data_IF_201404488732
#
_entry.id   IF_201404488732
#
_cell.length_a   1.000
_cell.length_b   1.000
_cell.length_c   1.000
_cell.angle_alpha   90.00
_cell.angle_beta   90.00
_cell.angle_gamma   90.00
#
_symmetry.space_group_name_H-M   'P 1'
#
loop_
_entity.id
_entity.type
_entity.pdbx_description
1 polymer ?
#
# COMPACT_ATOMS: atom_id res chain seq x y z
N UNK A 1 1.15 8.87 9.20
CA UNK A 1 1.21 7.91 8.45
C UNK A 1 -0.33 7.36 8.21
N UNK A 2 -0.90 7.00 6.59
CA UNK A 2 -2.28 7.11 6.29
C UNK A 2 -2.38 5.47 6.99
N UNK A 3 -3.67 5.19 7.07
CA UNK A 3 -4.02 3.98 8.06
C UNK A 3 -3.61 2.72 7.11
N UNK A 4 -3.20 2.49 5.47
CA UNK A 4 -2.97 1.14 5.26
C UNK A 4 -1.56 1.16 5.27
N UNK A 5 -1.12 2.13 5.66
CA UNK A 5 0.62 1.79 5.33
C UNK A 5 0.71 2.01 7.25
N UNK A 6 0.02 1.93 7.87
CA UNK A 6 0.65 1.60 9.43
C UNK A 6 -0.20 -0.06 9.40
N UNK A 7 -1.27 -0.71 8.56
CA UNK A 7 -1.21 -1.81 8.77
C UNK A 7 -0.08 -3.12 8.15
N UNK A 8 0.19 -2.44 6.91
CA UNK A 8 1.57 -2.88 6.32
C UNK A 8 2.55 -3.29 6.95
N UNK A 9 3.02 -1.85 7.54
CA UNK A 9 4.09 -1.96 8.72
C UNK A 9 4.24 -2.99 9.68
N UNK A 10 3.14 -3.30 10.44
CA UNK A 10 2.64 -4.16 11.34
C UNK A 10 2.96 -5.69 10.87
N UNK A 11 2.50 -6.11 9.65
CA UNK A 11 2.52 -7.13 9.05
C UNK A 11 3.99 -7.40 8.28
N UNK A 12 4.86 -6.86 7.62
CA UNK A 12 5.91 -7.21 6.98
C UNK A 12 6.50 -7.24 8.65
N UNK A 13 6.71 -6.11 9.51
CA UNK A 13 7.71 -7.05 10.73
C UNK A 13 7.27 -8.38 11.40
N UNK A 14 5.97 -8.41 11.55
CA UNK A 14 6.00 -9.63 12.61
C UNK A 14 5.30 -10.87 11.72
N UNK A 15 4.79 -10.85 10.48
CA UNK A 15 4.36 -11.93 9.26
C UNK A 15 2.92 -13.09 10.02
N UNK A 16 2.38 -13.34 9.34
CA UNK A 16 0.74 -14.25 9.13
C UNK A 16 0.56 -14.34 10.68
N UNK A 17 1.59 -15.04 11.48
CA UNK A 17 1.51 -15.70 12.60
C UNK A 17 1.47 -15.22 13.58
N UNK A 18 2.09 -13.85 13.65
CA UNK A 18 1.62 -13.22 14.83
C UNK A 18 0.54 -12.47 15.60
N UNK A 19 0.58 -12.17 16.93
CA UNK A 19 -0.85 -12.02 17.22
C UNK A 19 -1.03 -10.03 17.12
N UNK A 20 -0.11 -9.80 16.70
CA UNK A 20 -0.28 -8.22 16.35
C UNK A 20 -0.79 -8.13 15.20
N UNK A 21 -0.23 -9.13 14.04
CA UNK A 21 -0.73 -8.97 12.39
C UNK A 21 -2.41 -9.83 12.34
N UNK A 22 -2.76 -10.67 13.24
CA UNK A 22 -3.65 -11.25 13.48
C UNK A 22 -4.53 -10.24 13.74
N UNK A 23 -4.33 -9.13 15.12
CA UNK A 23 -5.58 -8.66 15.96
C UNK A 23 -5.51 -7.69 14.17
N UNK A 24 -4.45 -7.29 13.68
CA UNK A 24 -4.25 -5.66 12.78
C UNK A 24 -5.66 -6.39 11.58
N UNK A 25 -5.34 -7.48 10.95
CA UNK A 25 -5.70 -7.82 9.87
C UNK A 25 -7.52 -8.03 10.62
N UNK A 26 -7.58 -8.49 11.82
CA UNK A 26 -8.94 -8.40 12.12
C UNK A 26 -10.09 -7.00 12.12
N UNK A 27 -8.74 -6.18 12.59
CA UNK A 27 -9.62 -5.01 13.03
C UNK A 27 -9.55 -4.46 11.56
N UNK A 28 -9.29 -4.87 10.50
CA UNK A 28 -9.31 -4.18 8.79
C UNK A 28 -10.42 -5.23 8.25
N UNK A 29 -10.46 -6.17 8.64
CA UNK A 29 -12.04 -7.30 8.42
C UNK A 29 -12.99 -6.46 9.01
N UNK A 30 -13.38 -6.41 10.08
CA UNK A 30 -14.80 -5.52 10.28
C UNK A 30 -14.99 -3.80 10.28
N UNK A 31 -13.71 -3.31 9.83
CA UNK A 31 -13.81 -2.05 8.98
C UNK A 31 -14.20 -2.55 7.52
N UNK A 32 -13.70 -3.12 6.60
CA UNK A 32 -14.58 -3.83 5.30
C UNK A 32 -16.19 -4.28 5.72
N UNK A 33 -16.46 -4.82 6.96
CA UNK A 33 -17.45 -5.21 6.90
C UNK A 33 -18.75 -3.83 7.71
N UNK A 34 -18.21 -3.46 8.22
CA UNK A 34 -18.75 -2.17 8.39
C UNK A 34 -19.19 -1.36 7.10
N UNK A 35 -18.17 -1.06 6.10
CA UNK A 35 -18.63 -0.40 5.09
C UNK A 35 -19.56 -1.57 4.18
N UNK A 36 -19.24 -2.78 3.70
CA UNK A 36 -20.25 -3.59 3.26
C UNK A 36 -21.44 -3.52 3.37
N UNK A 37 -21.87 -3.07 4.73
CA UNK A 37 -23.11 -2.73 5.35
C UNK A 37 -24.17 -1.55 4.81
N UNK A 38 -22.92 -0.37 4.55
CA UNK A 38 -23.77 0.80 3.85
C UNK A 38 -23.57 0.82 2.74
N UNK A 39 -22.26 -0.22 1.81
CA UNK A 39 -22.49 -0.15 0.44
C UNK A 39 -22.42 -1.84 -0.13
N UNK A 40 -24.15 -1.85 -0.38
CA UNK A 40 -24.33 -3.19 -0.39
C UNK A 40 -23.86 -3.55 -1.98
N UNK A 41 -22.99 -5.26 -1.69
CA UNK A 41 -22.74 -5.41 -3.14
C UNK A 41 -21.11 -4.99 -3.29
N UNK A 42 -20.90 -4.10 -3.48
CA UNK A 42 -19.55 -3.05 -3.28
C UNK A 42 -18.67 -4.03 -2.68
N UNK A 43 -18.62 -4.96 -1.84
CA UNK A 43 -17.68 -5.27 -0.78
C UNK A 43 -17.62 -7.06 -1.13
N UNK A 44 -18.54 -7.44 -1.98
CA UNK A 44 -18.63 -9.19 -2.10
C UNK A 44 -17.85 -9.39 -3.51
N UNK A 45 -17.36 -8.83 -4.07
CA UNK A 45 -16.34 -9.77 -4.64
C UNK A 45 -14.84 -9.75 -4.04
N UNK A 46 -15.24 -11.33 -4.48
CA UNK A 46 -13.31 -12.56 -3.92
C UNK A 46 -12.56 -11.72 -4.41
N UNK A 47 -12.70 -11.84 -6.11
CA UNK A 47 -11.64 -10.90 -6.46
C UNK A 47 -10.71 -9.67 -6.27
N UNK A 48 -11.43 -8.89 -5.48
CA UNK A 48 -10.69 -7.25 -5.26
C UNK A 48 -9.81 -7.50 -4.20
N UNK A 49 -10.28 -8.59 -3.16
CA UNK A 49 -9.14 -8.94 -1.89
C UNK A 49 -8.14 -9.74 -2.27
N UNK A 50 -8.57 -10.50 -3.58
CA UNK A 50 -7.09 -11.56 -3.97
C UNK A 50 -6.09 -10.28 -4.97
N UNK A 51 -6.61 -9.88 -5.60
CA UNK A 51 -6.11 -8.72 -6.35
C UNK A 51 -5.47 -7.52 -5.46
N UNK A 52 -5.90 -7.05 -4.64
CA UNK A 52 -4.80 -6.17 -3.78
C UNK A 52 -3.74 -7.23 -3.14
N UNK A 53 -4.47 -8.14 -2.38
CA UNK A 53 -2.93 -9.54 -1.90
C UNK A 53 -1.80 -9.42 -2.60
N UNK A 54 -2.40 -9.57 -4.15
CA UNK A 54 -1.46 -10.16 -5.27
C UNK A 54 -0.56 -8.75 -5.78
N UNK A 55 -1.58 -8.02 -5.26
CA UNK A 55 -0.24 -6.36 -5.45
C UNK A 55 0.67 -6.25 -4.90
N UNK A 56 0.14 -5.93 -3.45
CA UNK A 56 0.94 -6.11 -2.25
C UNK A 56 2.34 -6.59 -2.05
N UNK A 57 1.90 -7.96 -2.72
CA UNK A 57 3.18 -9.75 -3.07
C UNK A 57 4.40 -9.26 -4.32
N UNK A 58 3.36 -8.30 -5.50
CA UNK A 58 4.35 -8.15 -6.13
C UNK A 58 4.68 -6.66 -6.34
N UNK A 59 4.36 -5.39 -6.03
CA UNK A 59 4.31 -4.26 -6.42
C UNK A 59 5.69 -3.92 -6.28
N UNK A 60 6.60 -4.38 -5.39
CA UNK A 60 8.03 -3.78 -5.63
C UNK A 60 8.83 -3.86 -6.99
N UNK A 61 8.26 -5.64 -6.63
CA UNK A 61 8.86 -6.18 -8.29
C UNK A 61 8.12 -5.45 -9.79
N UNK A 62 6.91 -5.05 -9.79
CA UNK A 62 6.55 -4.29 -11.22
C UNK A 62 7.38 -2.98 -10.87
N UNK A 63 7.05 -2.58 -9.99
CA UNK A 63 7.55 -1.39 -9.61
C UNK A 63 9.30 -1.04 -10.47
N UNK A 64 9.98 -2.01 -9.64
CA UNK A 64 11.51 -2.30 -10.40
C UNK A 64 11.62 -2.27 -12.06
N UNK A 65 10.93 -3.30 -12.21
CA UNK A 65 10.73 -3.57 -13.64
C UNK A 65 10.11 -2.36 -14.62
N UNK A 66 9.54 -1.45 -13.99
CA UNK A 66 9.00 -0.20 -14.47
C UNK A 66 9.16 0.72 -15.24
N UNK A 67 10.41 1.38 -14.03
CA UNK A 67 11.99 1.92 -14.01
C UNK A 67 13.06 1.41 -14.38
N UNK A 68 13.21 0.20 -15.08
CA UNK A 68 14.12 -0.49 -15.55
C UNK A 68 15.13 -0.72 -14.50
N UNK A 69 15.09 -1.83 -13.62
CA UNK A 69 15.61 -2.25 -12.76
C UNK A 69 15.57 -3.29 -12.69
N UNK A 70 16.28 -4.64 -12.32
CA UNK A 70 15.87 -6.03 -12.14
C UNK A 70 14.63 -6.00 -11.44
N UNK A 71 13.58 -6.79 -11.45
CA UNK A 71 12.58 -7.38 -10.32
C UNK A 71 13.32 -7.94 -9.27
N UNK A 72 12.57 -8.48 -8.65
CA UNK A 72 13.11 -9.89 -7.31
C UNK A 72 13.76 -10.79 -7.86
N UNK A 73 14.54 -10.87 -7.33
CA UNK A 73 15.43 -12.39 -7.27
C UNK A 73 14.30 -13.27 -6.79
N UNK A 74 14.62 -14.75 -7.62
CA UNK A 74 13.77 -16.05 -6.95
C UNK A 74 13.18 -16.30 -5.84
N UNK A 75 14.41 -16.04 -5.01
CA UNK A 75 14.10 -16.51 -3.76
C UNK A 75 13.29 -15.68 -2.73
N UNK A 76 13.24 -14.18 -3.34
CA UNK A 76 12.18 -13.30 -2.75
C UNK A 76 10.96 -13.54 -3.71
N UNK A 77 10.62 -13.60 -4.55
CA UNK A 77 9.62 -14.27 -5.36
C UNK A 77 8.91 -15.07 -4.31
N UNK A 78 9.46 -16.36 -4.21
CA UNK A 78 9.34 -17.72 -3.42
C UNK A 78 8.52 -17.18 -2.07
N UNK A 79 9.91 -16.14 -1.35
CA UNK A 79 9.26 -15.73 -0.12
C UNK A 79 7.88 -14.73 -0.32
N UNK A 80 7.71 -14.21 -1.03
CA UNK A 80 6.59 -12.99 -1.03
C UNK A 80 5.13 -14.26 -1.63
N UNK A 81 5.60 -14.99 -2.24
CA UNK A 81 4.57 -15.93 -2.26
C UNK A 81 4.18 -16.73 -1.52
N UNK A 82 4.84 -17.05 -0.44
CA UNK A 82 4.59 -17.60 1.13
C UNK A 82 4.27 -16.53 2.21
N UNK A 83 4.58 -15.60 2.01
CA UNK A 83 4.02 -14.40 2.95
C UNK A 83 2.68 -14.15 2.99
N UNK A 84 2.34 -14.12 1.27
CA UNK A 84 1.26 -13.69 1.10
C UNK A 84 -0.01 -14.74 0.95
N UNK A 85 0.33 -15.82 0.65
CA UNK A 85 -0.47 -16.61 0.80
C UNK A 85 -1.12 -17.16 1.74
N UNK A 86 0.07 -16.77 2.78
CA UNK A 86 -0.04 -17.27 4.65
C UNK A 86 -1.16 -15.73 4.99
N UNK A 87 -0.94 -14.69 4.65
CA UNK A 87 -1.93 -13.64 5.11
C UNK A 87 -2.86 -13.41 4.01
N UNK A 88 -3.71 -14.06 2.88
CA UNK A 88 -4.48 -14.09 2.62
C UNK A 88 -6.11 -15.28 3.47
N UNK A 89 -5.23 -15.85 3.95
CA UNK A 89 -6.02 -17.19 4.84
C UNK A 89 -6.64 -16.60 6.17
N UNK A 90 -6.01 -15.16 6.60
CA UNK A 90 -6.42 -14.35 7.58
C UNK A 90 -7.44 -13.19 7.27
N UNK A 91 -7.57 -12.92 5.63
CA UNK A 91 -8.95 -11.99 5.25
C UNK A 91 -9.90 -12.92 5.01
N UNK A 92 -11.58 -11.86 4.95
CA UNK A 92 -12.86 -12.97 4.50
C UNK A 92 -13.21 -11.66 3.76
N UNK A 93 -14.04 -12.03 2.86
CA UNK A 93 -15.46 -11.11 2.14
C UNK A 93 -16.12 -10.61 3.06
N UNK A 94 -16.10 -9.37 2.88
CA UNK A 94 -16.84 -8.86 3.99
C UNK A 94 -18.18 -8.41 3.37
N UNK A 95 -18.67 -8.44 2.52
CA UNK A 95 -19.99 -8.83 1.45
C UNK A 95 -20.50 -10.27 2.14
N UNK A 96 -20.31 -11.51 2.03
CA UNK A 96 -19.98 -12.51 2.53
C UNK A 96 -19.77 -13.46 3.83
N UNK A 97 -19.00 -12.90 3.96
CA UNK A 97 -18.53 -13.53 5.74
C UNK A 97 -17.54 -14.55 5.46
N UNK A 98 -17.18 -15.04 3.91
CA UNK A 98 -16.69 -15.98 4.04
C UNK A 98 -15.09 -16.14 3.61
N UNK A 99 -14.20 -17.08 4.09
CA UNK A 99 -13.17 -17.22 3.80
C UNK A 99 -12.30 -16.65 2.44
N UNK A 100 -11.48 -15.68 1.94
CA UNK A 100 -11.13 -15.21 0.71
C UNK A 100 -10.51 -16.90 -0.16
N UNK A 101 -10.53 -17.09 -1.35
CA UNK A 101 -10.12 -18.35 -1.95
C UNK A 101 -9.15 -17.71 -3.68
N UNK A 102 -8.50 -18.85 -3.91
CA UNK A 102 -8.17 -18.89 -5.18
C UNK A 102 -6.92 -17.54 -5.14
N UNK A 103 -5.95 -17.61 -3.97
CA UNK A 103 -4.52 -17.06 -4.18
C UNK A 103 -3.85 -17.65 -4.94
N UNK A 104 -2.95 -17.15 -5.63
CA UNK A 104 -2.13 -17.99 -6.80
C UNK A 104 -0.79 -18.59 -6.05
N UNK A 105 -0.89 -19.84 -6.58
CA UNK A 105 0.00 -20.81 -6.02
C UNK A 105 1.61 -20.73 -6.10
N UNK A 106 2.18 -19.91 -6.93
CA UNK A 106 3.49 -19.30 -7.34
C UNK A 106 3.37 -17.60 -8.33
N UNK A 107 4.62 -17.19 -8.22
CA UNK A 107 5.16 -15.32 -8.46
C UNK A 107 4.59 -15.65 -9.69
N UNK A 108 4.48 -16.51 -10.77
CA UNK A 108 4.14 -16.06 -12.13
C UNK A 108 2.65 -16.42 -12.21
N UNK A 109 1.84 -16.91 -11.42
CA UNK A 109 0.45 -16.70 -10.69
C UNK A 109 -0.11 -15.60 -10.96
N UNK A 110 0.88 -15.01 -9.85
CA UNK A 110 0.48 -13.58 -9.21
C UNK A 110 0.36 -12.55 -10.26
N UNK A 111 1.30 -12.78 -11.06
CA UNK A 111 1.80 -11.81 -12.10
C UNK A 111 0.49 -11.97 -13.09
N UNK A 112 0.23 -13.19 -13.17
CA UNK A 112 -0.86 -13.28 -14.11
C UNK A 112 -2.10 -12.55 -13.59
N UNK A 113 -2.40 -13.20 -12.41
CA UNK A 113 -3.53 -13.02 -11.91
C UNK A 113 -4.17 -11.18 -12.02
N UNK A 114 -2.95 -10.81 -11.83
CA UNK A 114 -2.86 -9.32 -10.99
C UNK A 114 -3.27 -8.54 -13.41
N UNK A 115 -1.94 -9.42 -14.03
CA UNK A 115 -3.00 -8.66 -15.44
C UNK A 115 -3.62 -8.57 -16.01
N UNK A 116 -4.56 -10.12 -16.12
CA UNK A 116 -5.74 -10.42 -16.39
C UNK A 116 -7.13 -9.53 -15.40
N UNK A 117 -6.57 -9.56 -13.68
CA UNK A 117 -7.86 -8.15 -13.64
C UNK A 117 -7.35 -6.87 -13.76
N UNK A 118 -6.15 -6.29 -14.31
CA UNK A 118 -5.98 -4.99 -14.72
C UNK A 118 -6.71 -4.82 -16.19
N UNK A 119 -6.36 -5.96 -17.10
CA UNK A 119 -6.91 -6.08 -18.32
C UNK A 119 -8.89 -5.96 -18.88
N UNK A 120 -9.39 -6.20 -17.46
CA UNK A 120 -10.49 -5.81 -17.35
C UNK A 120 -11.32 -4.83 -17.76
N UNK A 121 -12.15 -4.32 -18.39
CA UNK A 121 -13.02 -3.47 -18.92
C UNK A 121 -13.55 -3.11 -17.18
N UNK A 122 -13.21 -2.05 -16.82
CA UNK A 122 -13.68 -1.50 -15.78
C UNK A 122 -14.79 -0.64 -15.65
N UNK A 123 -15.23 -0.04 -16.97
CA UNK A 123 -16.39 1.23 -17.27
C UNK A 123 -16.15 2.55 -16.97
N UNK A 124 -16.87 3.23 -17.76
CA UNK A 124 -16.13 4.40 -16.48
C UNK A 124 -16.77 5.25 -15.47
N UNK A 125 -15.45 5.57 -14.67
CA UNK A 125 -15.34 6.30 -13.52
C UNK A 125 -15.68 7.71 -13.74
N UNK A 126 -17.00 8.30 -13.16
CA UNK A 126 -17.30 9.13 -13.31
C UNK A 126 -16.77 10.15 -12.19
N UNK A 127 -16.33 9.33 -11.32
CA UNK A 127 -15.60 10.55 -9.81
C UNK A 127 -13.86 9.96 -10.22
N UNK A 128 -13.50 9.59 -11.27
CA UNK A 128 -11.74 8.79 -11.58
C UNK A 128 -11.23 10.29 -11.40
N UNK A 129 -11.23 11.54 -11.91
CA UNK A 129 -10.55 12.64 -12.10
C UNK A 129 -10.48 13.15 -10.63
N UNK A 130 -11.75 13.31 -9.82
CA UNK A 130 -11.75 13.86 -8.89
C UNK A 130 -11.20 13.11 -7.79
N UNK A 131 -10.92 11.64 -8.11
CA UNK A 131 -10.19 11.00 -6.95
C UNK A 131 -8.33 10.83 -7.38
N UNK A 132 -8.11 11.20 -8.50
CA UNK A 132 -7.11 11.17 -8.63
C UNK A 132 -6.15 12.41 -8.29
N UNK A 133 -7.38 13.65 -8.55
CA UNK A 133 -6.80 14.77 -7.44
C UNK A 133 -6.66 14.95 -5.90
N UNK A 134 -8.01 14.17 -5.02
CA UNK A 134 -7.44 14.20 -4.33
C UNK A 134 -6.47 13.45 -3.40
N UNK A 135 -5.69 12.51 -4.45
CA UNK A 135 -4.57 11.61 -4.23
C UNK A 135 -3.54 12.30 -4.06
N UNK A 136 -3.56 12.78 -5.44
CA UNK A 136 -2.12 13.38 -6.02
C UNK A 136 -1.43 14.97 -4.91
N UNK A 137 -2.61 16.17 -5.02
CA UNK A 137 -2.76 16.63 -4.11
C UNK A 137 -1.72 16.93 -2.88
N UNK A 138 -2.31 16.16 -1.77
CA UNK A 138 -1.93 15.92 -0.37
C UNK A 138 -0.72 15.74 -0.77
N UNK A 139 -0.01 15.57 -1.48
CA UNK A 139 1.14 14.58 -1.70
C UNK A 139 2.29 15.41 -2.17
N UNK A 140 1.47 16.20 -3.38
CA UNK A 140 2.39 17.71 -3.83
C UNK A 140 2.95 18.82 -2.10
N UNK A 141 1.25 18.94 -2.01
CA UNK A 141 1.49 19.61 -0.60
C UNK A 141 2.56 19.67 0.41
N UNK A 142 2.79 18.41 0.81
CA UNK A 142 3.48 17.54 1.97
C UNK A 142 4.80 17.77 1.47
N UNK A 143 5.69 17.02 0.34
CA UNK A 143 6.71 16.67 0.04
C UNK A 143 7.36 17.98 -0.67
N UNK A 144 6.27 18.96 -1.53
CA UNK A 144 7.09 19.93 -2.64
C UNK A 144 6.61 21.39 -2.00
N UNK A 145 7.32 22.44 -2.20
CA UNK A 145 7.28 23.31 -2.50
C UNK A 145 5.95 24.00 -3.56
N UNK A 146 5.34 25.16 -3.43
CA UNK A 146 4.49 25.49 -4.59
C UNK A 146 4.55 25.50 -5.68
N UNK A 147 6.22 26.19 -6.29
CA UNK A 147 6.28 26.48 -7.62
C UNK A 147 6.64 24.63 -8.31
N UNK A 148 6.79 23.79 -7.23
CA UNK A 148 7.12 22.16 -7.89
C UNK A 148 6.35 21.37 -7.61
N UNK A 149 5.18 21.61 -7.62
CA UNK A 149 3.36 21.25 -7.38
C UNK A 149 3.45 20.25 -8.78
N UNK A 150 3.52 20.82 -9.51
CA UNK A 150 3.64 20.32 -10.84
C UNK A 150 4.38 19.39 -11.60
N UNK A 151 5.42 19.17 -11.21
CA UNK A 151 6.69 18.58 -10.93
C UNK A 151 6.61 17.19 -9.82
N UNK A 152 6.05 17.59 -9.23
CA UNK A 152 5.44 16.27 -7.79
C UNK A 152 3.93 15.36 -8.05
N UNK A 153 2.75 16.13 -9.27
CA UNK A 153 2.72 15.36 -10.29
C UNK A 153 3.15 14.94 -11.20
N UNK A 154 3.92 15.37 -12.02
CA UNK A 154 4.35 14.56 -13.17
C UNK A 154 5.39 13.36 -12.69
N UNK A 155 5.50 13.70 -11.71
CA UNK A 155 6.60 12.18 -10.89
C UNK A 155 6.04 10.70 -10.79
N UNK A 156 4.53 11.27 -9.98
CA UNK A 156 3.70 10.15 -9.53
C UNK A 156 2.38 9.84 -10.75
N UNK A 157 2.16 10.78 -11.49
CA UNK A 157 1.23 10.23 -13.29
C UNK A 157 2.53 9.05 -13.47
N UNK A 158 3.50 9.86 -14.02
CA UNK A 158 4.88 8.93 -14.58
C UNK A 158 4.92 7.53 -14.50
N UNK A 159 4.61 7.14 -12.94
CA UNK A 159 4.63 6.23 -12.48
C UNK A 159 3.38 5.07 -12.48
N UNK A 160 2.43 5.70 -13.13
CA UNK A 160 1.28 4.82 -13.37
C UNK A 160 1.13 4.16 -14.25
N UNK A 161 0.93 2.97 -14.47
CA UNK A 161 0.03 1.85 -15.45
C UNK A 161 -0.39 2.78 -16.29
N UNK A 162 -0.23 2.15 -17.67
CA UNK A 162 -1.43 2.39 -18.82
C UNK A 162 -3.06 2.17 -18.18
N UNK A 163 -3.84 1.35 -17.80
CA UNK A 163 -4.77 0.65 -17.70
C UNK A 163 -5.37 1.97 -16.48
N UNK A 164 -4.71 2.61 -15.08
CA UNK A 164 -4.74 3.52 -14.40
C UNK A 164 -5.40 4.64 -15.26
N UNK A 165 -4.94 5.14 -16.18
CA UNK A 165 -5.28 6.16 -17.17
C UNK A 165 -6.66 6.19 -17.77
N UNK A 166 -7.01 4.47 -18.10
CA UNK A 166 -8.34 4.56 -19.01
C UNK A 166 -9.40 4.47 -17.98
N UNK A 167 -9.03 3.68 -16.72
CA UNK A 167 -10.51 3.60 -15.70
C UNK A 167 -10.16 4.96 -15.07
N UNK A 168 -9.37 5.85 -14.81
CA UNK A 168 -9.87 6.90 -14.14
C UNK A 168 -10.04 7.72 -15.07
N UNK A 169 -10.40 7.88 -16.29
CA UNK A 169 -10.62 8.83 -17.45
C UNK A 169 -9.39 10.19 -17.43
N UNK A 170 -8.33 9.72 -16.94
CA UNK A 170 -7.13 11.11 -17.18
C UNK A 170 -6.45 10.93 -17.94
N UNK A 171 -6.06 12.39 -18.48
CA UNK A 171 -5.14 12.27 -19.15
C UNK A 171 -3.27 11.76 -19.17
N UNK A 172 -3.06 10.96 -20.39
CA UNK A 172 -1.56 10.30 -19.75
C UNK A 172 -0.28 11.54 -20.34
N UNK A 173 0.19 11.41 -19.43
CA UNK A 173 1.19 12.14 -19.39
C UNK A 173 2.34 11.96 -20.71
N UNK A 174 3.46 12.94 -20.95
CA UNK A 174 3.92 13.24 -22.23
C UNK A 174 4.58 12.02 -21.95
N UNK A 175 5.36 11.39 -23.24
CA UNK A 175 6.83 10.82 -22.68
C UNK A 175 7.13 11.08 -22.22
N UNK A 176 8.13 12.17 -22.21
CA UNK A 176 9.02 13.15 -21.54
C UNK A 176 8.70 13.21 -19.85
N UNK A 177 7.54 13.49 -19.53
CA UNK A 177 7.30 13.30 -18.41
C UNK A 177 7.34 11.82 -17.61
N UNK A 178 6.99 10.99 -18.01
CA UNK A 178 7.34 9.85 -17.99
C UNK A 178 8.39 8.85 -17.75
N UNK A 179 9.31 9.83 -18.59
CA UNK A 179 10.54 8.98 -18.47
C UNK A 179 11.35 9.82 -17.29
N UNK A 180 10.99 11.00 -17.24
CA UNK A 180 11.38 11.86 -15.94
C UNK A 180 11.01 11.19 -14.63
N UNK A 181 9.88 10.84 -14.58
CA UNK A 181 9.46 10.24 -13.33
C UNK A 181 9.81 9.21 -12.74
N UNK A 182 10.25 8.00 -14.08
CA UNK A 182 10.87 6.79 -13.76
C UNK A 182 12.71 7.30 -13.69
N UNK A 183 12.85 7.56 -14.34
CA UNK A 183 14.32 7.99 -14.58
C UNK A 183 14.83 8.68 -12.89
N UNK A 184 14.18 9.55 -12.47
CA UNK A 184 14.61 10.19 -10.60
C UNK A 184 14.22 8.80 -9.64
N UNK A 185 13.03 7.98 -9.50
CA UNK A 185 12.69 7.10 -8.98
C UNK A 185 13.91 6.01 -9.19
N UNK A 186 14.48 5.74 -10.84
CA UNK A 186 15.64 4.87 -10.61
C UNK A 186 17.04 5.24 -9.68
N UNK A 187 17.04 6.48 -9.74
CA UNK A 187 18.05 6.97 -9.75
C UNK A 187 17.68 7.29 -8.06
N UNK A 188 16.64 7.50 -7.53
CA UNK A 188 17.19 7.05 -5.89
C UNK A 188 16.79 6.19 -5.32
N UNK A 189 16.24 4.96 -5.85
CA UNK A 189 16.44 3.55 -5.30
C UNK A 189 17.99 3.37 -5.57
N UNK A 190 18.62 3.67 -6.73
CA UNK A 190 19.81 2.80 -7.28
C UNK A 190 21.05 3.76 -6.23
N UNK A 191 20.46 4.84 -5.55
CA UNK A 191 21.60 5.92 -5.05
C UNK A 191 21.30 5.56 -3.10
N UNK A 192 19.40 4.68 -2.86
CA UNK A 192 19.26 3.94 -1.54
C UNK A 192 20.44 2.95 -1.16
N UNK A 193 20.11 2.30 -2.35
CA UNK A 193 20.81 0.61 -2.35
C UNK A 193 22.18 0.74 -2.88
N UNK A 194 22.60 1.38 -3.30
CA UNK A 194 24.48 1.04 -3.35
C UNK A 194 25.53 2.23 -2.45
N UNK A 195 24.64 3.58 -1.96
CA UNK A 195 25.56 4.87 -2.28
C UNK A 195 25.23 5.18 -0.38
N UNK A 196 23.97 5.62 0.08
CA UNK A 196 23.29 5.83 0.97
C UNK A 196 23.70 4.54 1.94
N UNK A 197 23.93 4.84 3.65
CA UNK A 197 24.24 4.01 4.51
C UNK A 197 23.03 3.55 4.68
N UNK A 198 22.95 2.37 5.05
CA UNK A 198 21.65 1.46 5.60
C UNK A 198 20.92 2.53 7.01
N UNK A 199 19.79 2.64 6.88
CA UNK A 199 19.55 3.27 8.32
C UNK A 199 19.82 2.35 9.55
N UNK A 200 20.36 3.02 10.44
CA UNK A 200 20.84 2.32 11.67
C UNK A 200 19.20 1.62 12.62
N UNK A 201 18.45 2.21 12.19
CA UNK A 201 17.27 2.40 13.02
C UNK A 201 15.88 1.47 11.48
N UNK A 202 15.12 0.94 11.88
CA UNK A 202 14.40 0.61 10.71
C UNK A 202 13.06 1.38 11.04
N UNK A 203 12.26 1.34 9.83
CA UNK A 203 11.00 2.30 9.68
C UNK A 203 9.91 2.05 10.86
N UNK A 204 9.81 0.56 11.51
CA UNK A 204 9.04 0.09 12.46
C UNK A 204 9.35 0.82 14.07
N UNK A 205 10.67 0.90 13.83
CA UNK A 205 11.64 1.36 15.45
C UNK A 205 11.43 2.68 15.14
N UNK A 206 11.53 3.69 14.23
CA UNK A 206 10.90 4.99 13.62
C UNK A 206 9.81 5.49 14.26
N UNK A 207 8.85 4.42 13.85
CA UNK A 207 7.49 4.34 14.41
C UNK A 207 7.35 4.23 15.97
N UNK A 208 7.73 3.42 16.29
CA UNK A 208 8.00 2.90 18.09
C UNK A 208 8.05 4.60 18.82
N UNK A 209 9.21 4.44 18.23
CA UNK A 209 9.71 5.86 19.07
C UNK A 209 8.81 7.16 18.59
N UNK A 210 8.74 7.98 17.54
CA UNK A 210 7.91 8.81 17.64
C UNK A 210 6.66 8.25 18.14
N UNK A 211 6.02 7.38 18.66
CA UNK A 211 4.59 6.90 18.95
C UNK A 211 4.90 7.18 20.82
N UNK A 212 5.73 6.75 21.39
CA UNK A 212 5.94 6.78 22.58
C UNK A 212 6.45 7.95 22.84
N UNK A 213 7.44 9.12 22.17
CA UNK A 213 7.40 10.46 22.43
C UNK A 213 6.21 10.95 22.31
N UNK A 214 5.09 10.51 21.53
CA UNK A 214 3.72 11.22 21.67
C UNK A 214 3.19 11.77 22.86
N UNK A 215 2.85 9.95 23.67
CA UNK A 215 2.35 9.32 24.96
C UNK A 215 3.07 10.22 25.54
N UNK A 216 4.55 10.69 26.29
CA UNK A 216 5.34 11.35 26.68
C UNK A 216 4.92 12.92 26.73
N UNK A 217 4.50 13.45 25.51
CA UNK A 217 3.90 14.38 25.37
C UNK A 217 2.46 15.17 25.83
N UNK A 218 1.55 13.87 25.43
CA UNK A 218 0.27 13.84 26.04
C UNK A 218 0.17 14.14 27.61
N UNK A 219 1.02 12.85 28.01
CA UNK A 219 1.20 13.22 29.70
C UNK A 219 2.14 14.24 29.94
N UNK A 220 3.19 14.91 29.77
CA UNK A 220 3.13 16.39 29.71
C UNK A 220 2.09 17.77 29.76
N UNK A 221 1.27 17.34 28.43
CA UNK A 221 0.06 18.31 28.64
C UNK A 221 -0.86 18.21 29.24
N UNK A 222 -0.74 17.27 30.40
CA UNK A 222 -1.94 16.62 31.03
C UNK A 222 -3.59 16.28 30.73
N UNK A 223 -3.30 15.86 29.29
CA UNK A 223 -4.18 15.14 28.76
C UNK A 223 -4.05 13.41 28.77
N UNK A 224 -4.00 13.21 30.06
CA UNK A 224 -4.27 11.79 30.61
C UNK A 224 -5.17 10.68 29.55
N UNK A 225 -6.55 11.23 29.18
CA UNK A 225 -7.55 9.92 28.28
C UNK A 225 -7.05 10.05 26.98
N UNK A 226 -5.73 11.12 26.21
CA UNK A 226 -5.59 11.03 25.09
C UNK A 226 -4.10 9.97 24.98
N UNK A 227 -3.78 10.02 26.47
CA UNK A 227 -2.32 9.69 26.50
C UNK A 227 -2.64 7.95 26.87
N UNK A 228 -3.63 7.68 27.76
CA UNK A 228 -4.21 6.24 27.88
C UNK A 228 -4.24 5.80 26.56
N UNK A 229 -4.80 5.94 25.65
CA UNK A 229 -5.66 5.60 24.66
C UNK A 229 -4.46 5.06 23.23
N UNK A 230 -3.31 6.31 23.36
CA UNK A 230 -2.49 6.00 22.57
C UNK A 230 -1.51 4.90 22.87
N UNK A 231 -1.24 4.58 24.54
CA UNK A 231 -0.51 3.80 25.08
C UNK A 231 -1.03 2.33 25.03
N UNK A 232 -2.58 2.20 24.97
CA UNK A 232 -2.83 1.08 24.82
C UNK A 232 -2.84 0.27 23.15
N UNK A 233 -3.25 1.48 22.22
CA UNK A 233 -2.75 1.28 20.79
C UNK A 233 -1.53 0.71 20.58
N UNK A 234 -0.78 1.43 21.47
CA UNK A 234 0.71 1.21 21.13
C UNK A 234 1.35 -0.43 21.48
N UNK A 235 0.52 -0.66 22.48
CA UNK A 235 0.84 -2.11 23.35
C UNK A 235 -0.38 -3.52 22.47
N UNK A 236 -1.22 -2.77 21.87
CA UNK A 236 -1.89 -3.83 21.04
C UNK A 236 -1.31 -3.95 19.55
N UNK A 237 -0.08 -2.84 19.16
CA UNK A 237 0.45 -3.61 17.70
C UNK A 237 1.93 -3.34 17.67
N UNK A 238 1.94 -3.79 19.17
CA UNK A 238 4.00 -4.14 19.61
C UNK A 238 3.43 -5.78 19.72
#
# INVERSE_FOLDING_TARGET
>A
MDDTGRHMLIWWENGPSHPATQRSVESLNRLHEHWAKQYPGNFSHNEDYVYTLCYEAAFMHRMRLRIGLPGFPEKVQMASVEFWSRMAKLFRNAGTGEPLHGFPADFAGIMAYMDDYEARDWGDNSHGAAVMERMLTPFAERHFPRPLHGVARAMVLGMYPDHIFRTYGIARPGPITRWFGRSFMKVGLTMSERYLPDPEVTLAEKHRQARAAKVQTLLRHADRPSAIREAEDVAATS
#
